data_IF_532739610765
#
_entry.id   IF_532739610765
#
_cell.length_a   1.000
_cell.length_b   1.000
_cell.length_c   1.000
_cell.angle_alpha   90.00
_cell.angle_beta   90.00
_cell.angle_gamma   90.00
#
_symmetry.space_group_name_H-M   'P 1'
#
loop_
_entity.id
_entity.type
_entity.pdbx_description
1 polymer ?
#
# COMPACT_ATOMS: atom_id res chain seq x y z
N UNK A 1 -9.04 24.50 22.08
CA UNK A 1 -8.98 23.40 21.04
C UNK A 1 -7.81 23.36 20.33
N UNK A 2 -6.55 22.73 20.89
CA UNK A 2 -5.25 23.00 20.23
C UNK A 2 -4.72 23.07 18.91
N UNK A 3 -5.36 22.54 17.73
CA UNK A 3 -5.00 22.60 17.20
C UNK A 3 -5.53 23.65 16.00
N UNK A 4 -6.71 24.05 16.50
CA UNK A 4 -7.65 25.43 16.37
C UNK A 4 -6.77 26.59 16.48
N UNK A 5 -6.91 26.58 18.34
CA UNK A 5 -5.62 27.76 18.47
C UNK A 5 -4.20 27.93 18.29
N UNK A 6 -3.87 27.37 17.67
CA UNK A 6 -2.31 27.35 16.93
C UNK A 6 -2.09 27.29 15.40
N UNK A 7 -3.35 26.93 14.93
CA UNK A 7 -3.49 27.29 13.32
C UNK A 7 -2.38 26.14 12.48
N UNK A 8 -1.48 25.56 13.10
CA UNK A 8 -0.61 25.08 12.51
C UNK A 8 -1.31 23.76 12.09
N UNK A 9 -0.28 23.51 10.98
CA UNK A 9 -0.53 22.54 9.63
C UNK A 9 -0.32 21.07 10.50
N UNK A 10 -0.98 20.12 10.04
CA UNK A 10 -0.71 18.91 10.66
C UNK A 10 -1.17 17.96 9.11
N UNK A 11 -0.32 16.98 8.99
CA UNK A 11 -0.36 16.00 7.73
C UNK A 11 -2.05 15.46 7.90
N UNK A 12 -2.47 15.18 6.98
CA UNK A 12 -3.66 14.23 7.05
C UNK A 12 -5.01 14.63 8.23
N UNK A 13 -4.47 15.94 8.58
CA UNK A 13 -5.61 16.23 9.71
C UNK A 13 -5.96 17.61 9.84
N UNK A 14 -5.17 18.88 9.20
CA UNK A 14 -5.31 20.39 9.58
C UNK A 14 -4.87 20.99 8.26
N UNK A 15 -5.40 21.79 7.92
CA UNK A 15 -4.12 22.57 6.89
C UNK A 15 -4.89 24.45 7.06
N UNK A 16 -3.76 25.53 7.10
CA UNK A 16 -4.41 26.42 7.66
C UNK A 16 -3.85 27.41 5.80
N UNK A 17 -4.77 27.34 5.69
CA UNK A 17 -5.14 28.24 4.02
C UNK A 17 -5.11 29.66 3.64
N UNK A 18 -4.22 30.48 3.25
CA UNK A 18 -4.52 32.10 2.65
C UNK A 18 -6.02 32.17 2.03
N UNK A 19 -6.25 33.33 2.27
CA UNK A 19 -7.47 33.66 1.49
C UNK A 19 -7.52 33.66 0.21
N UNK A 20 -6.26 34.19 -0.33
CA UNK A 20 -5.87 34.07 -1.96
C UNK A 20 -5.44 32.39 -2.40
N UNK A 21 -5.48 31.34 -1.72
CA UNK A 21 -5.43 30.18 -2.54
C UNK A 21 -6.85 29.93 -2.33
N UNK A 22 -7.85 30.63 -1.56
CA UNK A 22 -9.12 29.78 -1.41
C UNK A 22 -9.74 30.85 -2.72
N UNK A 23 -9.94 32.25 -2.89
CA UNK A 23 -10.11 32.82 -3.98
C UNK A 23 -9.59 32.13 -5.41
N UNK A 24 -8.42 31.50 -5.38
CA UNK A 24 -8.00 30.90 -6.42
C UNK A 24 -8.66 29.73 -6.73
N UNK A 25 -9.15 28.73 -5.93
CA UNK A 25 -10.04 27.75 -5.65
C UNK A 25 -11.76 28.18 -5.97
N UNK A 26 -11.72 29.17 -6.32
CA UNK A 26 -13.15 29.41 -6.31
C UNK A 26 -13.59 29.70 -4.83
N UNK A 27 -13.33 29.93 -4.40
CA UNK A 27 -13.84 29.81 -2.51
C UNK A 27 -14.18 28.81 -2.46
N UNK A 28 -13.91 27.28 -2.77
CA UNK A 28 -14.64 25.96 -2.42
C UNK A 28 -13.50 25.81 -1.15
N UNK A 29 -14.49 25.73 0.08
CA UNK A 29 -14.16 25.53 1.34
C UNK A 29 -14.21 23.71 1.25
N UNK A 30 -14.19 23.04 0.91
CA UNK A 30 -14.21 21.53 1.23
C UNK A 30 -12.92 21.18 1.89
N UNK A 31 -13.12 20.13 2.80
CA UNK A 31 -11.41 19.84 3.85
C UNK A 31 -10.95 19.23 2.54
N UNK A 32 -11.42 18.18 1.79
CA UNK A 32 -10.36 17.91 0.57
C UNK A 32 -9.90 18.02 -0.38
N UNK A 33 -10.16 19.38 -0.23
CA UNK A 33 -9.32 20.32 -1.11
C UNK A 33 -8.20 20.50 -0.90
N UNK A 34 -8.13 20.52 0.63
CA UNK A 34 -6.51 21.36 1.09
C UNK A 34 -5.75 20.49 2.30
N UNK A 35 -6.80 18.99 2.75
CA UNK A 35 -6.58 18.19 3.31
C UNK A 35 -6.16 17.01 2.76
N UNK A 36 -4.77 16.62 2.38
CA UNK A 36 -5.27 14.97 1.79
C UNK A 36 -4.89 14.17 2.87
N UNK A 37 -6.13 12.86 2.32
CA UNK A 37 -6.75 11.90 3.30
C UNK A 37 -5.41 11.04 3.19
N UNK A 38 -5.70 10.58 4.88
CA UNK A 38 -4.09 9.25 5.17
C UNK A 38 -5.12 8.35 4.19
N UNK A 39 -3.61 7.55 3.33
CA UNK A 39 -3.79 6.23 2.81
C UNK A 39 -4.02 5.43 3.97
N UNK A 40 -5.23 4.71 4.19
CA UNK A 40 -5.46 3.37 5.08
C UNK A 40 -5.05 1.96 4.40
N UNK A 41 -4.76 1.94 3.52
CA UNK A 41 -4.35 0.85 2.94
C UNK A 41 -3.16 -0.28 3.46
N UNK A 42 -3.47 -1.41 3.37
CA UNK A 42 -2.64 -2.11 4.07
C UNK A 42 -1.19 -2.07 3.53
N UNK A 43 -0.04 -2.03 4.26
CA UNK A 43 1.50 -2.05 3.61
C UNK A 43 1.65 -3.42 3.53
N UNK A 44 1.09 -3.67 2.24
CA UNK A 44 1.71 -5.26 2.19
C UNK A 44 3.16 -5.29 1.87
N UNK A 45 4.26 -6.15 2.41
CA UNK A 45 5.08 -6.46 1.87
C UNK A 45 5.95 -7.39 1.13
N UNK A 46 5.66 -6.47 -0.08
CA UNK A 46 5.90 -7.41 -1.46
C UNK A 46 7.35 -8.16 -1.71
N UNK A 47 8.22 -7.99 -0.73
CA UNK A 47 9.70 -9.04 -1.07
C UNK A 47 9.36 -10.16 -0.32
N UNK A 48 8.39 -9.98 1.20
CA UNK A 48 8.33 -11.44 1.67
C UNK A 48 7.30 -11.92 0.94
N UNK A 49 6.34 -11.38 0.48
CA UNK A 49 5.43 -11.90 -0.46
C UNK A 49 5.81 -12.90 -1.60
N UNK A 50 6.87 -12.40 -2.28
CA UNK A 50 7.64 -12.60 -3.34
C UNK A 50 8.33 -13.82 -3.01
N UNK A 51 9.30 -13.79 -2.06
CA UNK A 51 10.39 -14.58 -1.25
C UNK A 51 9.05 -16.11 -0.89
N UNK A 52 8.05 -15.72 -0.40
CA UNK A 52 7.21 -16.86 0.17
C UNK A 52 6.43 -17.84 -1.12
N UNK A 53 6.56 -17.22 -2.18
CA UNK A 53 6.26 -17.69 -3.69
C UNK A 53 7.28 -18.42 -3.88
N UNK A 54 8.10 -18.41 -3.97
CA UNK A 54 9.62 -18.61 -4.91
C UNK A 54 10.01 -20.03 -3.94
N UNK A 55 9.58 -20.00 -2.66
CA UNK A 55 9.57 -21.18 -1.82
C UNK A 55 9.02 -22.21 -2.49
N UNK A 56 7.31 -21.96 -2.34
CA UNK A 56 6.50 -22.11 -2.76
C UNK A 56 6.39 -23.35 -3.86
N UNK A 57 7.25 -22.35 -4.64
CA UNK A 57 7.24 -23.16 -6.44
C UNK A 57 8.84 -23.64 -6.43
N UNK A 58 9.70 -23.43 -5.91
CA UNK A 58 10.86 -24.76 -5.95
C UNK A 58 10.57 -26.20 -5.03
N UNK A 59 9.45 -26.10 -3.92
CA UNK A 59 9.03 -27.12 -3.58
C UNK A 59 8.11 -28.11 -4.44
N UNK A 60 7.53 -26.96 -5.27
CA UNK A 60 6.36 -27.54 -6.31
C UNK A 60 7.54 -28.42 -7.29
N UNK A 61 8.37 -27.60 -7.62
CA UNK A 61 9.36 -28.06 -8.89
C UNK A 61 10.09 -29.47 -8.19
N UNK A 62 10.58 -29.55 -6.94
CA UNK A 62 11.18 -30.92 -6.56
C UNK A 62 9.81 -32.07 -6.39
N UNK A 63 8.67 -31.43 -5.81
CA UNK A 63 7.76 -32.79 -5.94
C UNK A 63 7.37 -33.41 -7.14
N UNK A 64 7.62 -32.63 -8.29
CA UNK A 64 7.23 -32.95 -9.56
C UNK A 64 8.41 -33.69 -10.26
N UNK A 65 9.68 -33.12 -10.06
CA UNK A 65 11.09 -34.42 -10.37
C UNK A 65 10.77 -35.55 -9.71
N UNK A 66 9.99 -35.16 -8.24
CA UNK A 66 10.40 -37.03 -7.89
C UNK A 66 9.65 -37.60 -8.34
N UNK A 67 8.15 -37.19 -9.03
CA UNK A 67 6.93 -37.66 -9.26
C UNK A 67 7.89 -38.26 -10.57
N UNK A 68 8.17 -37.39 -11.35
CA UNK A 68 8.86 -37.89 -13.11
C UNK A 68 9.96 -39.48 -12.66
N UNK A 69 10.44 -39.14 -11.72
CA UNK A 69 11.61 -40.28 -11.41
C UNK A 69 10.69 -41.29 -10.96
N UNK A 70 9.56 -41.25 -10.15
CA UNK A 70 8.57 -42.29 -10.22
C UNK A 70 8.31 -43.08 -11.36
N UNK A 71 7.29 -42.21 -12.23
CA UNK A 71 7.11 -42.58 -13.37
C UNK A 71 8.18 -43.03 -14.65
N UNK A 72 9.49 -42.68 -14.29
CA UNK A 72 10.35 -43.31 -14.94
C UNK A 72 10.59 -44.54 -14.54
N UNK A 73 10.82 -45.06 -13.15
CA UNK A 73 10.96 -46.31 -12.97
C UNK A 73 10.00 -47.34 -13.28
N UNK A 74 8.87 -46.69 -13.18
CA UNK A 74 7.36 -48.00 -13.72
C UNK A 74 7.37 -48.03 -15.27
N UNK A 75 7.97 -47.16 -15.68
CA UNK A 75 7.67 -47.25 -17.34
C UNK A 75 8.86 -48.09 -17.82
N UNK A 76 9.84 -48.06 -17.24
CA UNK A 76 11.54 -48.80 -17.51
C UNK A 76 11.36 -50.35 -17.37
#
# INVERSE_FOLDING_TARGET
MQTFDSKVDTEHFAKSVSVETIANNDYNLSVSSYVEAKDNREVIDIQKLNAELKITVAKIDQLRADIDAIVAEIEG
#
